data_IF_602564364130
#
_entry.id   IF_602564364130
#
_cell.length_a   1.000
_cell.length_b   1.000
_cell.length_c   1.000
_cell.angle_alpha   90.00
_cell.angle_beta   90.00
_cell.angle_gamma   90.00
#
_symmetry.space_group_name_H-M   'P 1'
#
loop_
_entity.id
_entity.type
_entity.pdbx_description
1 polymer ?
#
# COMPACT_ATOMS: atom_id res chain seq x y z
N UNK A 1 -36.55 8.95 -6.38
CA UNK A 1 -35.76 8.63 -5.37
C UNK A 1 -36.33 8.75 -4.01
N UNK A 2 -36.53 7.61 -3.15
CA UNK A 2 -37.10 7.37 -1.81
C UNK A 2 -36.36 8.65 -1.25
N UNK A 3 -37.37 9.42 -0.77
CA UNK A 3 -37.31 10.42 0.40
C UNK A 3 -36.55 9.81 1.97
N UNK A 4 -35.76 10.81 2.82
CA UNK A 4 -35.24 10.37 3.79
C UNK A 4 -36.66 10.63 4.84
N UNK A 5 -36.47 9.62 5.60
CA UNK A 5 -37.73 9.75 6.98
C UNK A 5 -37.33 10.80 8.10
N UNK A 6 -36.04 11.34 8.03
CA UNK A 6 -35.83 12.14 8.91
C UNK A 6 -34.20 12.88 8.42
N UNK A 7 -33.65 13.94 8.65
CA UNK A 7 -32.84 14.95 8.21
C UNK A 7 -32.44 15.74 9.54
N UNK A 8 -30.61 15.13 9.42
CA UNK A 8 -30.40 16.24 11.00
C UNK A 8 -28.60 16.88 9.96
N UNK A 9 -28.58 17.83 10.37
CA UNK A 9 -27.37 18.30 10.57
C UNK A 9 -26.64 18.74 11.41
N UNK A 10 -25.12 18.52 10.93
CA UNK A 10 -24.52 18.69 12.21
C UNK A 10 -23.17 19.23 11.38
N UNK A 11 -21.75 20.02 12.76
CA UNK A 11 -21.05 20.40 11.84
C UNK A 11 -19.64 19.81 12.67
N UNK A 12 -18.84 19.36 11.47
CA UNK A 12 -17.54 18.79 11.72
C UNK A 12 -16.61 19.91 10.88
N UNK A 13 -15.14 20.14 12.04
CA UNK A 13 -14.62 20.68 11.49
C UNK A 13 -14.53 22.08 10.43
N UNK A 14 -15.75 22.91 11.45
CA UNK A 14 -16.09 23.96 10.78
C UNK A 14 -17.12 24.03 9.44
N UNK A 15 -17.05 22.72 8.96
CA UNK A 15 -17.80 22.55 7.85
C UNK A 15 -19.76 21.88 8.37
N UNK A 16 -20.44 22.05 7.67
CA UNK A 16 -21.85 21.25 7.78
C UNK A 16 -22.05 20.45 6.58
N UNK A 17 -22.83 19.08 7.70
CA UNK A 17 -23.05 18.14 6.44
C UNK A 17 -24.20 17.60 6.96
N UNK A 18 -24.90 17.50 6.08
CA UNK A 18 -26.83 16.36 6.20
C UNK A 18 -26.44 15.20 6.49
N UNK A 19 -27.02 14.27 7.40
CA UNK A 19 -27.08 13.24 7.83
C UNK A 19 -29.14 12.64 7.46
N UNK A 20 -28.87 11.97 6.53
CA UNK A 20 -29.99 11.65 5.69
C UNK A 20 -30.63 10.32 6.49
N UNK A 21 -31.50 9.62 7.20
CA UNK A 21 -32.12 8.98 7.87
C UNK A 21 -33.16 8.04 7.11
N UNK A 22 -33.11 6.69 6.50
CA UNK A 22 -33.52 5.93 5.82
C UNK A 22 -34.10 4.60 6.93
N UNK A 23 -35.53 4.65 7.19
CA UNK A 23 -36.04 3.41 8.04
C UNK A 23 -36.17 2.24 7.35
N UNK A 24 -35.79 1.29 7.41
CA UNK A 24 -35.84 -0.41 7.12
C UNK A 24 -35.67 -1.40 8.11
N UNK A 25 -36.42 -2.55 7.76
CA UNK A 25 -36.11 -3.85 8.42
C UNK A 25 -34.85 -4.30 8.94
N UNK A 26 -33.86 -3.88 8.19
CA UNK A 26 -32.34 -3.97 8.51
C UNK A 26 -31.96 -4.34 9.15
N UNK A 27 -31.20 -5.36 10.08
CA UNK A 27 -30.36 -6.57 11.14
C UNK A 27 -29.14 -5.42 11.72
N UNK A 28 -28.88 -4.81 10.40
CA UNK A 28 -27.45 -3.34 10.79
C UNK A 28 -27.97 -2.23 10.42
N UNK A 29 -26.98 -1.56 10.98
CA UNK A 29 -27.04 -0.08 10.23
C UNK A 29 -25.90 0.43 9.39
N UNK A 30 -26.39 1.35 8.66
CA UNK A 30 -25.01 1.13 7.11
C UNK A 30 -25.20 2.78 7.43
N UNK A 31 -23.52 3.16 7.10
CA UNK A 31 -23.31 4.73 6.67
C UNK A 31 -22.72 4.35 5.95
N UNK A 32 -22.84 5.64 4.49
CA UNK A 32 -22.57 5.60 3.51
C UNK A 32 -22.08 7.64 3.39
N UNK A 33 -21.32 8.24 2.89
CA UNK A 33 -21.23 9.44 2.04
C UNK A 33 -21.64 9.27 0.76
N UNK A 34 -22.60 10.17 0.56
CA UNK A 34 -22.81 10.25 -1.34
C UNK A 34 -23.28 11.81 -1.38
N UNK A 35 -22.89 12.43 -2.50
CA UNK A 35 -23.61 13.92 -3.17
C UNK A 35 -22.96 14.89 -1.50
N UNK A 36 -22.59 14.50 -0.52
CA UNK A 36 -21.95 15.73 0.05
C UNK A 36 -22.46 15.35 1.53
N UNK A 37 -23.79 14.35 1.66
CA UNK A 37 -24.75 14.02 2.83
C UNK A 37 -24.32 12.96 3.15
N UNK A 38 -24.39 12.57 4.45
CA UNK A 38 -24.30 10.91 5.24
C UNK A 38 -25.77 10.63 4.95
N UNK A 39 -25.44 8.92 4.35
CA UNK A 39 -26.81 8.41 4.48
C UNK A 39 -26.55 7.19 5.34
N UNK A 40 -27.37 7.42 6.56
CA UNK A 40 -28.06 5.94 7.54
C UNK A 40 -29.22 5.51 7.05
N UNK A 41 -28.92 4.62 7.06
CA UNK A 41 -30.15 3.14 6.76
C UNK A 41 -29.90 2.17 7.64
N UNK A 42 -31.38 1.73 9.03
CA UNK A 42 -30.94 0.93 9.97
C UNK A 42 -32.86 0.86 10.22
N UNK A 43 -33.07 -0.32 11.16
CA UNK A 43 -33.51 -0.28 12.12
C UNK A 43 -34.19 0.71 12.81
N UNK A 44 -35.14 1.67 13.30
CA UNK A 44 -35.87 2.60 14.35
C UNK A 44 -34.96 2.22 15.53
N UNK A 45 -35.03 1.16 16.26
CA UNK A 45 -34.81 0.68 17.42
C UNK A 45 -33.38 1.12 17.22
N UNK A 46 -32.58 0.44 16.56
CA UNK A 46 -30.60 0.05 16.38
C UNK A 46 -30.74 2.26 16.49
N UNK A 47 -31.55 3.25 15.50
CA UNK A 47 -30.74 4.06 15.15
C UNK A 47 -31.07 5.38 16.46
N UNK A 48 -32.10 4.30 17.49
CA UNK A 48 -32.64 5.46 18.26
C UNK A 48 -31.78 5.52 19.53
N UNK A 49 -30.33 4.13 19.69
CA UNK A 49 -29.77 3.87 20.79
C UNK A 49 -29.42 4.76 21.46
N UNK A 50 -28.80 5.04 22.67
CA UNK A 50 -27.86 5.81 23.29
C UNK A 50 -26.22 5.76 23.08
N UNK A 51 -26.16 4.36 22.26
CA UNK A 51 -24.78 4.58 22.08
C UNK A 51 -24.70 4.67 20.62
N UNK A 52 -25.86 4.82 20.02
CA UNK A 52 -25.46 5.55 18.76
C UNK A 52 -24.72 5.94 17.99
N UNK A 53 -25.54 7.65 18.84
CA UNK A 53 -24.58 8.76 18.30
C UNK A 53 -23.27 8.65 18.77
N UNK A 54 -23.05 7.62 19.50
CA UNK A 54 -20.75 8.00 19.62
C UNK A 54 -20.29 7.34 18.78
N UNK A 55 -21.37 6.25 17.76
CA UNK A 55 -21.15 5.11 16.52
C UNK A 55 -20.89 6.51 15.74
N UNK A 56 -21.61 7.17 15.70
CA UNK A 56 -22.22 7.69 14.31
C UNK A 56 -20.93 8.80 14.06
N UNK A 57 -20.77 9.96 15.18
CA UNK A 57 -19.90 10.43 15.14
C UNK A 57 -18.43 9.49 14.87
N UNK A 58 -17.89 9.03 15.77
CA UNK A 58 -16.58 8.11 15.03
C UNK A 58 -16.86 7.76 13.60
N UNK A 59 -17.54 6.90 12.90
CA UNK A 59 -18.24 6.22 12.17
C UNK A 59 -18.08 7.69 10.91
N UNK A 60 -18.49 8.47 10.87
CA UNK A 60 -18.57 9.80 9.84
C UNK A 60 -17.02 10.67 10.06
N UNK A 61 -16.35 10.84 11.12
CA UNK A 61 -15.36 11.08 11.15
C UNK A 61 -14.18 10.39 10.38
N UNK A 62 -14.23 8.92 10.31
CA UNK A 62 -13.54 8.06 9.95
C UNK A 62 -13.60 8.21 8.47
N UNK A 63 -14.77 8.23 7.73
CA UNK A 63 -15.09 8.55 6.29
C UNK A 63 -14.71 9.92 6.08
N UNK A 64 -14.77 11.00 6.59
CA UNK A 64 -14.29 12.44 6.20
C UNK A 64 -12.90 12.00 5.81
N UNK A 65 -12.03 11.33 6.94
CA UNK A 65 -10.80 11.15 7.31
C UNK A 65 -10.23 10.45 5.37
N UNK A 66 -11.61 9.48 5.50
CA UNK A 66 -10.50 8.83 3.90
C UNK A 66 -11.10 9.31 3.00
N UNK A 67 -11.81 10.43 2.77
CA UNK A 67 -12.19 11.40 1.68
C UNK A 67 -11.12 12.42 1.44
N UNK A 68 -10.67 12.96 2.48
CA UNK A 68 -9.59 14.12 2.82
C UNK A 68 -8.31 13.43 2.59
N UNK A 69 -8.28 12.43 2.78
CA UNK A 69 -6.45 11.54 2.33
C UNK A 69 -6.70 11.65 0.68
N UNK A 70 -6.37 12.32 0.40
CA UNK A 70 -5.79 12.34 -1.10
C UNK A 70 -5.63 10.70 -1.24
N UNK A 71 -6.62 10.60 -2.60
CA UNK A 71 -6.30 9.15 -2.84
C UNK A 71 -5.11 8.48 -2.81
N UNK A 72 -5.11 7.32 -2.50
CA UNK A 72 -3.54 6.83 -2.46
C UNK A 72 -2.94 7.11 -3.65
N UNK A 73 -1.62 7.71 -4.00
CA UNK A 73 -0.87 7.77 -5.39
C UNK A 73 -0.63 6.39 -5.87
N UNK A 74 -1.22 6.49 -7.38
CA UNK A 74 -1.29 5.60 -8.06
C UNK A 74 0.45 5.08 -7.92
N UNK A 75 0.53 3.07 -8.19
CA UNK A 75 1.87 2.64 -8.13
C UNK A 75 2.21 2.44 -9.42
N UNK A 76 2.30 3.35 -10.50
CA UNK A 76 2.71 3.16 -11.77
C UNK A 76 3.59 4.35 -11.98
N UNK A 77 4.44 4.10 -13.32
CA UNK A 77 5.00 5.22 -13.97
C UNK A 77 4.19 6.35 -14.59
N UNK A 78 4.57 7.70 -14.50
CA UNK A 78 4.02 9.16 -14.90
C UNK A 78 4.55 9.00 -15.97
N UNK A 79 4.36 8.76 -17.06
CA UNK A 79 4.63 8.31 -18.58
C UNK A 79 4.34 10.44 -19.10
N UNK A 80 3.48 10.69 -18.38
CA UNK A 80 2.67 11.91 -19.11
C UNK A 80 4.20 12.99 -18.16
N UNK A 81 4.19 13.19 -17.27
CA UNK A 81 5.25 14.18 -16.56
C UNK A 81 6.85 13.37 -16.67
N UNK A 82 6.67 12.48 -17.40
CA UNK A 82 7.66 11.62 -17.05
C UNK A 82 8.99 11.42 -15.50
N UNK A 83 7.98 10.71 -14.33
CA UNK A 83 8.19 10.76 -13.17
C UNK A 83 7.69 9.67 -12.81
N UNK A 84 8.95 9.19 -11.94
CA UNK A 84 8.72 7.15 -11.59
C UNK A 84 9.19 7.57 -10.01
N UNK A 85 8.80 5.93 -9.02
CA UNK A 85 9.25 6.26 -7.70
C UNK A 85 10.25 4.82 -8.36
N UNK A 86 11.37 5.38 -7.81
CA UNK A 86 12.69 4.32 -7.29
C UNK A 86 13.22 4.31 -6.03
N UNK A 87 13.10 3.51 -5.44
CA UNK A 87 13.41 2.95 -4.09
C UNK A 87 13.19 4.20 -3.20
N UNK A 88 11.47 4.43 -3.11
CA UNK A 88 11.03 5.82 -2.60
C UNK A 88 11.46 7.21 -3.12
N UNK A 89 12.44 7.07 -3.96
CA UNK A 89 12.93 8.61 -4.80
C UNK A 89 12.03 8.79 -5.52
N UNK A 90 10.95 9.68 -5.80
CA UNK A 90 11.13 10.22 -7.22
C UNK A 90 11.97 11.28 -7.83
N UNK A 91 12.42 10.48 -9.31
CA UNK A 91 12.93 11.03 -9.84
C UNK A 91 12.68 11.10 -11.34
N UNK A 92 13.25 12.16 -12.17
CA UNK A 92 12.91 12.03 -13.19
C UNK A 92 13.24 10.63 -13.91
N UNK A 93 12.86 10.47 -15.56
CA UNK A 93 13.21 9.99 -16.43
C UNK A 93 13.35 10.50 -18.14
N UNK A 94 14.81 9.81 -18.69
CA UNK A 94 15.18 10.61 -19.66
C UNK A 94 15.64 9.57 -20.98
N UNK A 95 15.05 9.18 -21.81
CA UNK A 95 15.72 9.03 -22.64
C UNK A 95 16.38 9.52 -23.97
N UNK A 96 18.03 9.33 -23.77
CA UNK A 96 18.92 9.31 -25.05
C UNK A 96 19.70 8.80 -25.65
N UNK A 97 19.80 8.37 -26.94
CA UNK A 97 20.53 7.73 -27.70
C UNK A 97 20.60 5.94 -26.93
N UNK A 98 19.30 5.77 -26.96
CA UNK A 98 18.76 4.32 -26.71
C UNK A 98 19.03 3.91 -25.26
N UNK A 99 19.57 5.15 -24.41
CA UNK A 99 19.09 4.69 -23.24
C UNK A 99 18.68 5.69 -22.27
N UNK A 100 17.77 4.94 -21.05
CA UNK A 100 17.31 5.78 -20.52
C UNK A 100 17.93 5.89 -19.07
N UNK A 101 18.14 7.18 -18.49
CA UNK A 101 18.32 7.47 -17.44
C UNK A 101 17.32 7.85 -15.98
N UNK A 102 17.64 7.46 -14.81
CA UNK A 102 16.52 8.15 -13.77
C UNK A 102 17.81 9.24 -13.20
N UNK A 103 16.94 10.26 -12.94
CA UNK A 103 17.82 11.96 -12.67
C UNK A 103 17.32 12.39 -11.74
N UNK A 104 17.61 12.52 -10.75
CA UNK A 104 17.33 13.61 -9.47
C UNK A 104 16.41 15.24 -9.95
N UNK A 105 15.92 15.32 -8.41
CA UNK A 105 15.89 17.08 -9.02
C UNK A 105 17.17 17.57 -8.93
N UNK A 106 18.27 17.19 -8.64
CA UNK A 106 19.41 18.30 -9.09
C UNK A 106 19.99 17.63 -10.28
N UNK A 107 19.65 17.41 -11.32
CA UNK A 107 19.90 16.42 -12.19
C UNK A 107 20.88 15.58 -12.37
N UNK A 108 21.05 15.24 -11.27
CA UNK A 108 22.29 14.14 -11.46
C UNK A 108 21.51 12.54 -11.70
N UNK A 109 22.53 11.89 -12.42
CA UNK A 109 22.18 10.99 -12.88
C UNK A 109 22.63 9.67 -11.62
N UNK A 110 21.16 8.97 -11.37
CA UNK A 110 20.95 8.10 -10.37
C UNK A 110 21.01 6.28 -10.93
N UNK A 111 20.58 6.40 -12.33
CA UNK A 111 20.87 5.45 -12.62
C UNK A 111 20.46 5.31 -14.29
N UNK A 112 21.48 4.46 -15.11
CA UNK A 112 21.22 4.18 -16.47
C UNK A 112 20.80 3.05 -16.83
N UNK A 113 20.31 2.53 -18.00
CA UNK A 113 20.72 1.16 -18.84
C UNK A 113 19.58 1.51 -20.02
N UNK A 114 20.46 0.45 -20.93
CA UNK A 114 19.71 0.12 -22.24
C UNK A 114 18.14 0.34 -22.40
N UNK A 115 18.00 0.93 -23.42
CA UNK A 115 16.72 0.50 -24.06
C UNK A 115 16.79 -0.36 -25.10
N UNK A 116 15.61 -1.27 -24.51
CA UNK A 116 15.97 -2.85 -25.61
C UNK A 116 15.64 -2.28 -26.96
N UNK A 117 16.29 -2.76 -27.82
CA UNK A 117 15.90 -2.41 -29.35
C UNK A 117 15.12 -3.15 -29.93
N UNK A 118 13.87 -3.42 -28.95
CA UNK A 118 12.62 -4.04 -29.58
C UNK A 118 11.62 -3.26 -29.29
N UNK A 119 11.71 -2.50 -30.96
CA UNK A 119 10.58 -1.38 -30.98
C UNK A 119 8.73 -1.55 -30.75
N UNK A 120 8.56 -2.86 -30.31
CA UNK A 120 7.00 -3.36 -30.16
C UNK A 120 6.71 -3.10 -28.97
N UNK A 121 7.56 -2.46 -27.46
CA UNK A 121 7.67 -2.13 -26.22
C UNK A 121 7.52 -0.32 -25.79
N UNK A 122 6.55 -0.23 -25.06
CA UNK A 122 6.91 1.46 -24.91
C UNK A 122 7.91 1.76 -23.95
N UNK A 123 8.12 2.87 -23.52
CA UNK A 123 8.72 3.17 -22.99
C UNK A 123 8.74 2.38 -21.32
N UNK A 124 7.57 2.83 -20.94
CA UNK A 124 7.23 2.48 -19.35
C UNK A 124 7.22 1.08 -19.93
N UNK A 125 6.87 -0.16 -20.37
CA UNK A 125 6.78 -1.38 -20.22
C UNK A 125 8.40 -1.85 -19.51
N UNK A 126 9.19 -1.17 -20.36
CA UNK A 126 11.11 -1.19 -20.55
C UNK A 126 11.38 -1.11 -19.12
N UNK A 127 11.05 0.33 -18.85
CA UNK A 127 11.32 1.24 -17.50
C UNK A 127 10.75 -0.38 -16.34
N UNK A 128 9.66 -0.78 -16.20
CA UNK A 128 9.25 -1.47 -15.54
C UNK A 128 9.61 -2.54 -15.40
N UNK A 129 10.41 -3.14 -16.52
CA UNK A 129 11.10 -4.63 -16.60
C UNK A 129 12.36 -4.29 -15.92
N UNK A 130 12.87 -3.28 -16.31
CA UNK A 130 14.05 -2.70 -15.62
C UNK A 130 14.25 -2.99 -13.62
N UNK A 131 13.07 -2.07 -13.51
CA UNK A 131 12.86 -1.91 -12.31
C UNK A 131 12.56 -3.20 -11.37
N UNK A 132 11.57 -4.33 -12.45
CA UNK A 132 11.43 -5.59 -11.53
C UNK A 132 12.82 -6.24 -11.12
N UNK A 133 13.66 -6.61 -12.31
CA UNK A 133 15.19 -6.86 -11.98
C UNK A 133 16.07 -6.05 -10.77
N UNK A 134 15.68 -4.67 -10.63
CA UNK A 134 16.33 -4.07 -9.52
C UNK A 134 15.87 -4.30 -8.15
N UNK A 135 14.29 -4.54 -8.76
CA UNK A 135 13.41 -5.05 -6.95
C UNK A 135 14.14 -6.46 -6.69
N UNK A 136 13.80 -7.21 -7.45
CA UNK A 136 14.57 -8.99 -7.31
C UNK A 136 15.41 -9.09 -6.70
N UNK A 137 16.56 -8.11 -7.07
CA UNK A 137 18.30 -8.26 -6.59
C UNK A 137 18.23 -7.40 -5.55
N UNK A 138 17.58 -6.31 -5.39
CA UNK A 138 17.00 -5.28 -3.51
C UNK A 138 16.46 -7.08 -2.46
N UNK A 139 15.58 -7.25 -3.02
CA UNK A 139 15.02 -8.28 -2.22
C UNK A 139 15.73 -9.32 -1.95
N UNK A 140 16.43 -10.00 -2.80
CA UNK A 140 17.37 -10.87 -2.49
C UNK A 140 18.44 -11.10 -1.42
N UNK A 141 18.72 -9.71 -1.46
CA UNK A 141 20.11 -9.26 -0.93
C UNK A 141 18.99 -8.98 0.71
N UNK A 142 18.01 -8.55 1.10
CA UNK A 142 17.23 -8.41 2.32
C UNK A 142 16.72 -9.74 2.90
N UNK A 143 16.32 -10.78 2.28
CA UNK A 143 15.95 -12.34 2.19
C UNK A 143 17.11 -12.88 2.66
N UNK A 144 18.31 -13.36 1.76
CA UNK A 144 19.63 -13.77 2.85
C UNK A 144 19.94 -12.99 3.78
N UNK A 145 19.89 -11.89 3.94
CA UNK A 145 20.54 -11.19 5.07
C UNK A 145 19.75 -11.80 6.16
N UNK A 146 18.24 -11.70 5.98
CA UNK A 146 16.97 -12.19 6.86
C UNK A 146 17.36 -13.49 7.35
N UNK A 147 17.46 -14.59 6.44
CA UNK A 147 17.50 -15.94 6.51
C UNK A 147 18.87 -16.46 7.51
N UNK A 148 20.09 -15.47 7.02
CA UNK A 148 21.44 -15.73 8.12
C UNK A 148 20.79 -14.93 9.31
N UNK A 149 20.59 -13.87 9.64
CA UNK A 149 20.05 -12.89 10.99
C UNK A 149 19.72 -14.08 11.50
N UNK A 150 18.11 -14.25 11.18
CA UNK A 150 17.30 -15.25 11.83
C UNK A 150 17.33 -16.60 12.10
N UNK A 151 17.71 -16.81 10.99
CA UNK A 151 17.30 -18.91 11.04
C UNK A 151 18.88 -19.22 11.12
N UNK A 152 20.29 -18.31 11.27
CA UNK A 152 21.74 -18.40 11.02
C UNK A 152 21.57 -19.48 9.75
N UNK A 153 21.25 -19.50 8.83
CA UNK A 153 21.65 -20.17 7.79
C UNK A 153 21.44 -19.16 6.54
N UNK A 154 22.38 -19.04 5.56
CA UNK A 154 22.65 -19.07 4.26
C UNK A 154 21.47 -20.19 2.98
N UNK A 155 20.15 -19.43 2.83
CA UNK A 155 19.44 -20.36 2.06
C UNK A 155 19.50 -19.25 0.87
N UNK A 156 18.85 -20.03 -0.33
CA UNK A 156 18.55 -19.44 -1.84
C UNK A 156 17.07 -19.57 -2.11
N UNK A 157 16.41 -18.77 -2.40
CA UNK A 157 15.27 -18.44 -2.45
C UNK A 157 14.65 -18.39 -3.92
N UNK A 158 13.71 -19.21 -4.34
CA UNK A 158 12.77 -18.87 -5.94
C UNK A 158 12.43 -17.84 -5.64
N UNK A 159 11.97 -16.49 -6.82
CA UNK A 159 11.24 -15.94 -6.32
C UNK A 159 10.70 -16.13 -7.64
N UNK A 160 9.15 -15.02 -7.52
CA UNK A 160 8.05 -14.75 -8.68
C UNK A 160 7.77 -13.47 -8.63
N UNK A 161 8.00 -12.50 -9.54
CA UNK A 161 7.36 -11.13 -9.20
C UNK A 161 6.00 -11.58 -10.08
N UNK A 162 5.09 -11.03 -9.22
CA UNK A 162 3.49 -10.33 -9.97
C UNK A 162 3.10 -9.50 -10.06
N UNK A 163 2.10 -9.13 -10.32
CA UNK A 163 0.41 -7.84 -9.89
C UNK A 163 0.18 -8.46 -9.09
N UNK A 164 0.01 -8.17 -7.85
CA UNK A 164 -0.62 -8.76 -6.49
C UNK A 164 -1.04 -7.59 -5.89
N UNK A 165 -2.85 -7.93 -5.93
CA UNK A 165 -3.50 -6.46 -5.41
C UNK A 165 -3.93 -6.81 -3.83
N UNK A 166 -3.55 -8.30 -2.90
CA UNK A 166 -3.91 -8.08 -1.70
C UNK A 166 -2.86 -8.26 -0.76
N UNK A 167 -1.57 -8.69 -1.19
CA UNK A 167 -0.24 -8.44 -0.34
C UNK A 167 0.56 -8.07 -1.13
N UNK A 168 1.38 -7.61 -0.68
CA UNK A 168 3.29 -7.07 -0.82
C UNK A 168 4.26 -8.31 -1.01
N UNK A 169 4.17 -9.58 -0.36
CA UNK A 169 4.92 -10.57 -0.49
C UNK A 169 3.97 -11.90 -0.14
N UNK A 170 4.73 -13.10 -0.45
CA UNK A 170 4.40 -14.10 0.16
C UNK A 170 5.36 -15.51 -0.30
N UNK A 171 5.87 -15.86 0.88
CA UNK A 171 6.20 -17.42 1.49
C UNK A 171 5.32 -18.54 1.21
N UNK A 172 6.14 -19.50 0.17
CA UNK A 172 5.90 -20.84 0.26
C UNK A 172 6.78 -21.36 1.20
N UNK A 173 6.96 -21.97 2.32
CA UNK A 173 8.10 -22.32 2.85
C UNK A 173 8.64 -23.66 2.65
N UNK A 174 8.03 -24.78 2.53
CA UNK A 174 8.09 -25.75 1.66
C UNK A 174 9.04 -26.21 0.68
N UNK A 175 8.98 -25.07 -0.60
CA UNK A 175 9.61 -24.78 -1.64
C UNK A 175 10.60 -23.47 -1.56
N UNK A 176 10.75 -22.80 -0.58
CA UNK A 176 11.60 -21.86 -0.43
C UNK A 176 11.12 -20.67 -1.34
N UNK A 177 9.81 -20.46 -1.76
CA UNK A 177 9.43 -19.81 -3.14
C UNK A 177 8.96 -18.66 -2.50
N UNK A 178 9.10 -16.88 -3.03
CA UNK A 178 9.08 -16.27 -2.27
C UNK A 178 8.17 -15.47 -3.75
N UNK A 179 7.14 -15.03 -3.30
CA UNK A 179 6.49 -14.34 -4.57
C UNK A 179 6.26 -12.82 -4.21
N UNK A 180 6.64 -11.72 -5.15
CA UNK A 180 6.86 -10.31 -4.55
C UNK A 180 6.00 -9.42 -5.26
N UNK A 181 5.15 -8.80 -5.26
CA UNK A 181 4.49 -7.79 -5.39
C UNK A 181 5.36 -6.56 -6.31
N UNK A 182 5.47 -6.53 -7.74
CA UNK A 182 6.24 -5.71 -8.49
C UNK A 182 5.93 -4.02 -7.90
N UNK A 183 5.02 -3.64 -7.93
CA UNK A 183 4.65 -2.19 -7.17
C UNK A 183 6.21 -2.28 -5.75
N UNK A 184 6.70 -2.87 -4.92
CA UNK A 184 7.36 -2.93 -3.85
C UNK A 184 8.48 -1.70 -4.39
N UNK A 185 8.66 -1.86 -6.11
CA UNK A 185 9.95 -1.16 -6.45
C UNK A 185 9.90 0.67 -6.11
N UNK A 186 8.27 0.97 -5.58
CA UNK A 186 8.02 2.33 -5.83
C UNK A 186 8.62 2.98 -3.90
N UNK A 187 8.49 1.65 -2.92
CA UNK A 187 8.66 2.02 -1.81
C UNK A 187 10.29 2.40 -1.54
N UNK A 188 10.53 2.68 -0.47
CA UNK A 188 12.34 2.53 -0.08
C UNK A 188 12.49 1.21 0.37
N UNK A 189 13.69 1.29 0.45
CA UNK A 189 14.48 0.16 0.85
C UNK A 189 14.50 -0.01 2.23
N UNK A 190 13.86 0.69 3.06
CA UNK A 190 13.99 0.48 4.69
C UNK A 190 12.77 -0.82 4.26
N UNK A 191 11.27 -0.41 3.94
CA UNK A 191 10.30 -1.02 3.70
C UNK A 191 10.30 -2.73 2.90
N UNK A 192 11.04 -1.86 1.35
CA UNK A 192 11.53 -3.37 0.84
C UNK A 192 12.38 -4.57 2.13
N UNK A 193 13.20 -3.87 2.79
CA UNK A 193 13.76 -4.74 3.70
C UNK A 193 12.56 -5.41 5.09
N UNK A 194 11.96 -4.40 5.67
CA UNK A 194 10.54 -4.99 5.93
C UNK A 194 10.10 -6.29 5.69
N UNK A 195 9.41 -5.43 4.07
CA UNK A 195 9.14 -7.06 3.91
C UNK A 195 9.35 -8.37 3.63
N UNK A 196 10.80 -7.99 3.23
CA UNK A 196 11.53 -9.13 2.70
C UNK A 196 11.98 -10.02 4.42
N UNK A 197 12.30 -9.21 5.16
CA UNK A 197 12.20 -9.69 6.69
C UNK A 197 10.90 -10.13 7.43
N UNK A 198 9.79 -10.05 6.87
CA UNK A 198 8.62 -10.45 7.33
C UNK A 198 8.29 -11.76 6.81
N UNK A 199 8.72 -12.21 5.15
CA UNK A 199 8.60 -13.25 4.79
C UNK A 199 9.22 -14.20 5.53
N UNK A 200 10.49 -13.71 5.83
CA UNK A 200 11.35 -14.71 6.49
C UNK A 200 11.37 -15.16 7.47
N UNK A 201 10.34 -14.57 8.64
CA UNK A 201 9.46 -14.72 9.50
C UNK A 201 8.77 -15.61 9.68
N UNK A 202 8.18 -16.09 8.33
CA UNK A 202 7.14 -16.77 8.24
C UNK A 202 7.25 -18.56 8.28
N UNK A 203 8.64 -18.66 7.98
CA UNK A 203 9.40 -19.88 8.07
C UNK A 203 9.33 -20.24 9.61
N UNK A 204 9.34 -19.43 10.62
CA UNK A 204 9.45 -20.34 12.17
C UNK A 204 8.14 -19.72 12.49
N UNK A 205 7.00 -18.66 12.09
CA UNK A 205 5.90 -18.42 12.74
C UNK A 205 5.11 -18.09 11.53
N UNK A 206 4.13 -19.36 10.95
CA UNK A 206 3.70 -19.27 9.70
C UNK A 206 2.15 -18.44 10.19
N UNK A 207 1.80 -17.83 11.32
CA UNK A 207 0.72 -16.86 11.42
C UNK A 207 1.30 -15.54 12.02
N UNK A 208 0.54 -14.19 11.86
CA UNK A 208 1.25 -13.03 12.79
C UNK A 208 0.47 -13.29 13.97
N UNK A 209 0.93 -13.99 14.84
CA UNK A 209 1.07 -13.74 16.25
C UNK A 209 2.02 -13.03 16.99
N UNK A 210 1.81 -13.15 18.20
CA UNK A 210 2.42 -12.10 19.39
C UNK A 210 4.10 -12.81 19.54
N UNK A 211 3.89 -13.85 19.10
CA UNK A 211 6.00 -14.45 18.63
C UNK A 211 6.04 -13.97 17.61
N UNK A 212 5.37 -14.02 16.12
CA UNK A 212 5.77 -13.52 14.81
C UNK A 212 6.03 -12.36 15.08
N UNK A 213 5.58 -11.33 15.78
CA UNK A 213 5.56 -9.67 15.85
C UNK A 213 6.84 -9.47 16.59
N UNK A 214 7.38 -10.09 17.85
CA UNK A 214 8.14 -10.00 19.01
C UNK A 214 9.33 -10.58 17.94
N UNK A 215 9.74 -11.47 17.38
CA UNK A 215 10.99 -12.24 16.33
C UNK A 215 11.10 -10.61 15.41
N UNK A 216 9.92 -10.71 14.99
CA UNK A 216 9.89 -9.13 13.35
C UNK A 216 10.94 -8.13 14.15
N UNK A 217 10.66 -7.61 15.16
CA UNK A 217 10.76 -6.23 16.61
C UNK A 217 11.87 -6.39 16.47
N UNK A 218 12.71 -7.86 16.82
CA UNK A 218 13.76 -7.75 16.88
C UNK A 218 15.05 -7.47 15.91
N UNK A 219 14.78 -7.57 14.60
CA UNK A 219 15.62 -6.42 13.59
C UNK A 219 15.13 -5.55 13.16
N UNK A 220 13.62 -5.58 13.19
CA UNK A 220 13.28 -4.22 12.60
C UNK A 220 11.95 -3.37 13.80
N UNK A 221 13.09 -2.84 14.88
CA UNK A 221 12.51 -2.53 15.63
C UNK A 221 11.23 -1.76 15.32
N UNK A 222 11.47 -0.41 14.36
CA UNK A 222 10.10 0.55 13.49
C UNK A 222 9.38 -0.40 12.65
N UNK A 223 9.24 -1.79 12.62
CA UNK A 223 8.05 -2.48 12.01
C UNK A 223 6.99 -1.58 12.09
N UNK A 224 6.55 -1.25 12.90
CA UNK A 224 5.04 -0.57 12.53
C UNK A 224 4.74 0.86 11.94
N UNK A 225 5.65 1.92 11.98
CA UNK A 225 5.88 2.25 11.27
C UNK A 225 6.45 2.14 9.92
N UNK A 226 6.56 1.52 9.83
CA UNK A 226 6.82 0.52 7.47
C UNK A 226 6.12 -0.19 7.23
N UNK A 227 5.38 -0.59 8.02
CA UNK A 227 3.79 -0.99 8.20
C UNK A 227 2.41 0.23 7.31
N UNK A 228 2.75 0.96 8.35
CA UNK A 228 1.78 2.12 8.06
C UNK A 228 1.98 2.78 7.08
N UNK A 229 3.32 3.32 6.34
CA UNK A 229 3.23 3.72 5.30
C UNK A 229 3.73 2.82 4.10
N UNK A 230 3.63 1.19 4.27
CA UNK A 230 3.19 0.53 3.23
C UNK A 230 1.73 0.50 3.00
N UNK A 231 1.25 0.45 4.08
CA UNK A 231 -0.49 0.65 3.91
C UNK A 231 -1.15 1.61 3.06
N UNK A 232 -0.41 2.75 3.51
CA UNK A 232 -0.49 4.31 2.68
C UNK A 232 -0.01 4.55 1.61
N UNK A 233 0.58 4.24 1.21
CA UNK A 233 1.71 4.18 -0.14
C UNK A 233 2.49 5.41 0.29
N UNK A 234 2.56 5.40 1.39
CA UNK A 234 3.85 6.63 1.15
C UNK A 234 5.39 6.01 0.94
N UNK A 235 5.93 6.04 -0.17
CA UNK A 235 6.97 5.99 -1.11
C UNK A 235 8.85 6.35 0.03
N UNK A 236 8.60 7.09 0.88
CA UNK A 236 9.52 7.15 1.45
C UNK A 236 9.27 7.26 2.84
#
# INVERSE_FOLDING_TARGET
MKHPNQVRKTKINNQEYEIKFFYSNAKHVYLTYEDGAFLVRGSIINLLNSRFENFLNKAMLNILKKLSLKSKPKLEIDTLNKKIYYFGNLLNYQIKNNLIYLIDAKNNIIKKFKKSNNDKFDDAFLIKNFLKKELLSKFDFFAKEAANSILKKNLDFKYSLRDKKTSWASITVASQKINICSDLIYFSDEIIKYVAYHEICHIIHHNHSKEFWSLLKKYIPNYQELKNKLKNHIFK
#
